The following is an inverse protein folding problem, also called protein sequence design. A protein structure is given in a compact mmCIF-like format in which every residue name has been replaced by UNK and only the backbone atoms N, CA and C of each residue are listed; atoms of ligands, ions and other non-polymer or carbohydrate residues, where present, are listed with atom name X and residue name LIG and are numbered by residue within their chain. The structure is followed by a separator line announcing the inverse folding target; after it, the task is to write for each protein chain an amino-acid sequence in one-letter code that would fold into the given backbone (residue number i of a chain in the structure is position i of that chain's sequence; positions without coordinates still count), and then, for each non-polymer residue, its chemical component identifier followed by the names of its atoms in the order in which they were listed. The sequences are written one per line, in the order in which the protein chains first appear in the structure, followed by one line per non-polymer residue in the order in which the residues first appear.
data_IF_030153776178
#
_entry.id   IF_030153776178
#
_cell.length_a   1.000
_cell.length_b   1.000
_cell.length_c   1.000
_cell.angle_alpha   90.00
_cell.angle_beta   90.00
_cell.angle_gamma   90.00
#
_symmetry.space_group_name_H-M   'P 1'
#
loop_
_entity.id
_entity.type
_entity.pdbx_description
1 polymer ?
#
# COMPACT_ATOMS: atom_id res chain seq x y z
N UNK A 1 15.93 6.96 9.70
CA UNK A 1 15.17 6.08 9.48
C UNK A 1 14.93 5.55 7.76
N UNK A 2 15.16 4.25 7.29
CA UNK A 2 15.18 3.91 6.19
C UNK A 2 13.43 3.98 5.72
N UNK A 3 13.00 3.99 5.09
CA UNK A 3 11.64 3.94 4.11
C UNK A 3 11.70 3.56 2.58
N UNK A 4 10.53 2.73 2.79
CA UNK A 4 9.98 2.20 1.25
C UNK A 4 8.22 2.52 1.38
N UNK A 5 8.48 3.53 -0.09
CA UNK A 5 6.86 3.87 -0.03
C UNK A 5 6.06 2.87 -1.22
N UNK A 6 5.02 2.49 -0.89
CA UNK A 6 4.08 1.72 -1.63
C UNK A 6 2.82 2.35 -2.28
N UNK A 7 2.81 2.80 -3.32
CA UNK A 7 2.38 3.85 -4.00
C UNK A 7 0.76 3.59 -4.60
N UNK A 8 -0.53 3.76 -4.29
CA UNK A 8 -1.39 3.12 -5.44
C UNK A 8 -1.40 4.84 -6.23
N UNK A 9 -2.20 4.55 -7.08
CA UNK A 9 -3.19 6.01 -8.01
C UNK A 9 -2.47 6.44 -9.27
N UNK A 10 -1.44 5.31 -10.10
CA UNK A 10 -0.91 5.02 -11.33
C UNK A 10 -2.31 5.21 -12.11
N UNK A 11 -3.18 4.27 -12.13
CA UNK A 11 -4.18 4.32 -13.11
C UNK A 11 -5.46 5.94 -12.99
N UNK A 12 -5.93 6.20 -11.55
CA UNK A 12 -6.14 7.78 -11.56
C UNK A 12 -5.60 8.74 -12.10
N UNK A 13 -4.11 8.71 -12.03
CA UNK A 13 -3.43 9.63 -12.65
C UNK A 13 -4.09 10.00 -14.31
N UNK A 14 -3.33 8.26 -14.64
CA UNK A 14 -3.46 8.32 -16.25
C UNK A 14 -4.90 8.46 -16.81
N UNK A 15 -6.50 8.81 -16.21
CA UNK A 15 -7.32 8.71 -16.40
C UNK A 15 -7.43 9.98 -16.42
N UNK A 16 -6.69 10.84 -15.66
CA UNK A 16 -7.15 12.32 -15.67
C UNK A 16 -6.24 13.03 -17.17
N UNK A 17 -5.56 12.48 -17.46
CA UNK A 17 -4.41 12.37 -18.61
C UNK A 17 -5.00 12.05 -20.21
N UNK A 18 -5.92 11.18 -20.13
CA UNK A 18 -5.99 10.55 -21.44
C UNK A 18 -7.42 10.12 -21.71
N UNK A 19 -8.17 10.87 -22.74
CA UNK A 19 -9.38 10.29 -23.53
C UNK A 19 -9.48 9.25 -24.26
N UNK A 20 -9.99 7.82 -23.90
CA UNK A 20 -9.97 6.89 -25.20
C UNK A 20 -11.27 7.60 -25.69
N UNK A 21 -11.14 7.73 -27.17
CA UNK A 21 -12.21 7.75 -28.44
C UNK A 21 -13.32 6.61 -28.47
N UNK A 22 -12.55 5.83 -28.07
CA UNK A 22 -13.14 4.02 -28.05
C UNK A 22 -13.78 3.80 -26.85
N UNK A 23 -14.65 2.86 -26.47
CA UNK A 23 -15.17 2.34 -25.05
C UNK A 23 -13.99 1.10 -25.16
N UNK A 24 -13.29 1.33 -24.38
CA UNK A 24 -12.26 -0.19 -23.71
C UNK A 24 -12.98 -0.72 -22.51
N UNK A 25 -12.56 -2.07 -22.88
CA UNK A 25 -12.77 -2.89 -21.69
C UNK A 25 -12.19 -2.78 -20.30
N UNK A 26 -12.59 -3.44 -18.68
CA UNK A 26 -11.90 -2.73 -18.06
C UNK A 26 -10.03 -3.70 -17.93
N UNK A 27 -9.96 -3.94 -18.77
CA UNK A 27 -8.44 -4.56 -18.45
C UNK A 27 -7.66 -3.28 -19.53
N UNK A 28 -8.06 -3.26 -20.76
CA UNK A 28 -7.28 -2.57 -21.56
C UNK A 28 -7.34 -0.99 -21.02
N UNK A 29 -8.43 -0.18 -20.27
CA UNK A 29 -8.78 0.80 -19.18
C UNK A 29 -7.72 0.90 -18.01
N UNK A 30 -6.99 -0.08 -17.64
CA UNK A 30 -6.48 -0.08 -16.70
C UNK A 30 -4.58 0.06 -17.03
N UNK A 31 -4.58 -1.01 -18.01
CA UNK A 31 -3.41 -1.01 -18.97
C UNK A 31 -3.15 0.34 -19.67
N UNK A 32 -3.54 0.86 -20.46
CA UNK A 32 -3.92 2.43 -20.81
C UNK A 32 -3.55 3.61 -19.81
N UNK A 33 -4.10 3.46 -18.25
CA UNK A 33 -3.98 4.26 -17.94
C UNK A 33 -2.80 4.15 -16.73
N UNK A 34 -2.54 2.79 -16.71
CA UNK A 34 -1.62 3.11 -15.86
C UNK A 34 -0.35 3.11 -16.51
N UNK A 35 -0.50 2.82 -17.76
CA UNK A 35 1.27 3.27 -18.12
C UNK A 35 1.19 4.42 -18.50
N UNK A 36 0.35 5.59 -18.64
CA UNK A 36 0.06 6.69 -18.63
C UNK A 36 0.24 7.28 -17.52
N UNK A 37 -0.27 7.03 -16.60
CA UNK A 37 -0.33 7.66 -15.00
C UNK A 37 0.94 7.24 -14.08
N UNK A 38 1.40 5.90 -14.33
CA UNK A 38 2.52 5.47 -13.53
C UNK A 38 3.87 6.80 -13.64
N UNK A 39 4.56 7.25 -14.98
CA UNK A 39 5.16 8.05 -15.42
C UNK A 39 5.02 9.40 -14.22
N UNK A 40 3.31 9.87 -14.25
CA UNK A 40 3.48 11.27 -13.85
C UNK A 40 3.17 10.77 -12.31
N UNK A 41 2.90 10.05 -11.36
CA UNK A 41 2.96 9.31 -10.20
C UNK A 41 4.61 9.40 -9.56
N UNK A 42 5.04 8.41 -10.46
CA UNK A 42 6.68 8.55 -10.18
C UNK A 42 7.09 10.23 -9.92
N UNK A 43 6.91 11.03 -11.56
CA UNK A 43 7.34 11.90 -11.27
C UNK A 43 7.46 13.06 -9.92
N UNK A 44 5.40 13.03 -9.81
CA UNK A 44 5.22 13.86 -8.48
C UNK A 44 5.94 13.31 -7.42
N UNK A 45 6.40 12.01 -7.26
CA UNK A 45 7.55 11.86 -5.65
C UNK A 45 8.59 12.24 -6.01
N UNK A 46 9.09 12.13 -7.21
CA UNK A 46 10.42 12.65 -7.63
C UNK A 46 10.63 14.35 -7.34
N UNK A 47 9.39 14.99 -7.74
CA UNK A 47 9.31 16.55 -7.21
C UNK A 47 9.51 17.18 -6.50
N UNK A 48 8.68 15.99 -5.49
CA UNK A 48 8.58 16.24 -3.82
C UNK A 48 9.68 15.78 -2.82
N UNK A 49 10.26 15.31 -3.62
CA UNK A 49 11.75 14.72 -2.22
C UNK A 49 13.22 15.37 -2.71
N UNK A 50 12.79 16.20 -4.29
CA UNK A 50 13.68 16.18 -5.06
C UNK A 50 14.27 17.82 -4.31
N UNK A 51 13.27 18.70 -3.70
CA UNK A 51 13.54 20.07 -2.85
C UNK A 51 14.39 19.43 -1.70
N UNK A 52 13.99 18.45 -0.67
CA UNK A 52 14.77 17.93 0.31
C UNK A 52 16.07 17.35 -0.35
N UNK A 53 16.52 17.42 -1.54
CA UNK A 53 17.73 16.22 -1.65
C UNK A 53 17.89 14.97 -1.49
N UNK A 54 16.44 14.34 -1.55
CA UNK A 54 16.27 12.96 -1.54
C UNK A 54 16.05 12.26 -2.62
N UNK A 55 16.61 11.41 -3.08
CA UNK A 55 16.78 10.39 -4.08
C UNK A 55 14.93 9.55 -4.50
N UNK A 56 14.64 9.40 -4.80
CA UNK A 56 13.48 8.51 -5.33
C UNK A 56 13.89 7.40 -6.35
N UNK A 57 13.47 5.96 -6.16
CA UNK A 57 13.55 5.47 -7.46
C UNK A 57 12.56 4.31 -7.66
N UNK A 58 11.82 4.34 -8.87
CA UNK A 58 10.68 3.24 -9.38
C UNK A 58 10.74 1.98 -8.99
N UNK A 59 10.30 1.22 -8.32
CA UNK A 59 9.90 -0.51 -8.42
C UNK A 59 8.69 -0.90 -8.72
N UNK A 60 8.54 -1.72 -10.03
CA UNK A 60 7.15 -2.26 -10.17
C UNK A 60 7.37 -3.64 -9.97
N UNK A 61 6.49 -4.61 -9.65
CA UNK A 61 6.17 -5.80 -8.80
C UNK A 61 5.22 -6.48 -9.77
N UNK A 62 5.20 -7.51 -9.57
CA UNK A 62 3.85 -8.54 -9.82
C UNK A 62 3.84 -9.03 -9.08
N UNK A 63 2.67 -9.95 -8.81
CA UNK A 63 2.49 -11.03 -7.63
C UNK A 63 3.13 -12.09 -8.42
N UNK A 64 3.78 -12.62 -9.33
CA UNK A 64 4.28 -13.43 -9.79
C UNK A 64 5.96 -13.35 -9.48
N UNK A 65 6.60 -12.43 -8.94
CA UNK A 65 7.66 -12.04 -8.56
C UNK A 65 8.35 -12.25 -7.24
N UNK A 66 6.88 -12.79 -6.85
CA UNK A 66 6.52 -13.40 -5.04
C UNK A 66 6.75 -14.19 -5.30
N UNK A 67 6.14 -15.37 -6.17
CA UNK A 67 6.22 -17.00 -6.22
C UNK A 67 7.61 -17.58 -6.24
N UNK A 68 8.69 -17.08 -6.95
CA UNK A 68 9.91 -17.87 -7.40
C UNK A 68 11.25 -17.23 -6.19
N UNK A 69 11.62 -17.86 -5.97
CA UNK A 69 13.11 -17.73 -5.06
C UNK A 69 13.78 -16.45 -6.20
N UNK A 70 14.34 -16.53 -7.10
CA UNK A 70 15.07 -15.57 -8.30
C UNK A 70 14.54 -14.57 -7.66
N UNK A 71 13.56 -14.45 -8.66
CA UNK A 71 12.80 -13.12 -8.90
C UNK A 71 12.72 -12.71 -7.18
N UNK A 72 12.31 -13.13 -6.30
CA UNK A 72 12.15 -12.71 -4.72
C UNK A 72 13.61 -12.12 -4.61
N UNK A 73 14.38 -13.03 -4.64
CA UNK A 73 15.90 -12.26 -4.14
C UNK A 73 16.39 -11.24 -4.66
N UNK A 74 16.18 -10.90 -6.27
CA UNK A 74 16.45 -9.92 -6.73
C UNK A 74 15.98 -8.52 -6.64
N UNK A 75 14.19 -8.82 -6.10
CA UNK A 75 13.56 -7.94 -6.09
C UNK A 75 13.92 -7.18 -4.61
N UNK A 76 14.20 -8.02 -3.34
CA UNK A 76 15.00 -7.81 -2.22
C UNK A 76 16.01 -7.01 -2.26
N UNK A 77 17.39 -7.58 -3.23
CA UNK A 77 18.79 -7.25 -3.24
C UNK A 77 18.18 -5.19 -3.80
N UNK A 78 17.57 -5.28 -4.97
CA UNK A 78 17.30 -4.20 -6.06
C UNK A 78 16.86 -2.83 -4.87
N UNK A 79 15.66 -3.50 -3.97
CA UNK A 79 15.37 -2.39 -2.61
C UNK A 79 16.49 -1.96 -1.27
N UNK A 80 17.20 -3.17 -1.55
CA UNK A 80 18.42 -3.20 -0.47
C UNK A 80 19.45 -2.16 -0.50
N UNK A 81 20.01 -2.41 -1.96
CA UNK A 81 20.77 -1.18 -2.71
C UNK A 81 20.41 -0.39 -2.69
N UNK A 82 19.07 0.22 -2.95
CA UNK A 82 18.48 1.73 -3.24
C UNK A 82 18.38 2.09 -1.72
N UNK A 83 17.87 1.73 -0.90
CA UNK A 83 18.48 1.84 0.61
C UNK A 83 19.75 2.18 1.17
N UNK A 84 20.73 1.03 1.13
CA UNK A 84 22.31 1.71 0.92
C UNK A 84 22.49 2.98 0.16
N UNK A 85 22.28 3.25 -0.71
CA UNK A 85 22.44 4.34 -1.41
C UNK A 85 21.64 5.53 -1.02
N UNK A 86 20.95 5.36 0.04
CA UNK A 86 19.59 6.43 0.61
C UNK A 86 19.12 6.91 -0.52
N UNK A 87 18.30 6.21 -1.76
CA UNK A 87 17.36 6.06 -2.39
C UNK A 87 16.12 5.46 -1.75
N UNK A 88 15.31 6.01 -1.91
CA UNK A 88 13.81 5.61 -0.98
C UNK A 88 13.31 5.11 -2.33
N UNK A 89 12.90 3.69 -2.51
CA UNK A 89 11.84 2.84 -3.20
C UNK A 89 10.70 3.04 -3.54
N UNK A 90 9.95 3.68 -4.44
CA UNK A 90 8.85 3.71 -4.79
C UNK A 90 8.12 2.76 -5.37
N UNK A 91 7.19 1.55 -4.59
CA UNK A 91 6.64 0.49 -5.15
C UNK A 91 5.44 0.71 -5.63
N UNK A 92 5.19 -0.24 -6.49
CA UNK A 92 3.52 -0.44 -7.29
C UNK A 92 3.20 -1.79 -8.07
N UNK A 93 2.25 -1.66 -8.23
CA UNK A 93 2.08 -3.10 -9.53
C UNK A 93 2.42 -2.49 -10.53
N UNK A 94 2.63 -3.67 -11.16
CA UNK A 94 2.74 -3.04 -12.43
C UNK A 94 1.95 -3.50 -13.37
N UNK A 95 1.08 -2.84 -13.54
CA UNK A 95 -0.63 -2.68 -14.05
C UNK A 95 -0.63 -2.97 -15.41
N UNK A 96 0.42 -2.50 -16.48
CA UNK A 96 0.49 -2.63 -17.72
C UNK A 96 0.50 -3.85 -17.82
N UNK A 97 1.23 -5.13 -17.36
CA UNK A 97 1.21 -6.08 -17.76
C UNK A 97 0.67 -7.56 -16.54
N UNK A 98 0.35 -6.99 -15.21
CA UNK A 98 -1.06 -7.67 -14.60
C UNK A 98 -2.20 -7.75 -15.01
N UNK A 99 -2.56 -8.87 -15.30
CA UNK A 99 -3.92 -8.99 -15.78
C UNK A 99 -4.86 -10.45 -14.70
N UNK A 100 -6.34 -9.57 -14.44
CA UNK A 100 -6.68 -10.50 -13.80
C UNK A 100 -6.45 -11.63 -12.81
N UNK A 101 -5.91 -12.83 -12.73
CA UNK A 101 -5.76 -13.81 -11.77
C UNK A 101 -4.15 -13.38 -10.85
N UNK A 102 -3.57 -12.71 -11.75
CA UNK A 102 -2.33 -12.55 -11.09
C UNK A 102 -1.90 -11.37 -10.25
N UNK A 103 -2.84 -10.59 -10.07
CA UNK A 103 -3.04 -9.21 -9.72
C UNK A 103 -3.31 -9.12 -8.05
N UNK A 104 -2.31 -8.04 -7.48
CA UNK A 104 -2.75 -8.08 -6.04
C UNK A 104 -4.42 -7.80 -5.83
N UNK A 105 -4.84 -8.52 -4.98
CA UNK A 105 -6.13 -7.73 -4.69
C UNK A 105 -6.56 -6.09 -4.11
N UNK A 106 -5.46 -5.31 -3.46
CA UNK A 106 -4.81 -4.22 -3.54
C UNK A 106 -3.42 -3.62 -3.36
N UNK A 107 -2.90 -2.47 -3.05
CA UNK A 107 -1.92 -2.13 -2.59
C UNK A 107 -1.44 -2.54 -0.88
N UNK A 108 -2.43 -2.96 -0.21
CA UNK A 108 -2.61 -3.02 1.18
C UNK A 108 -2.02 -4.82 0.89
N UNK A 109 -2.45 -5.95 0.59
CA UNK A 109 -1.52 -6.87 -0.01
C UNK A 109 -0.35 -6.37 -0.55
N UNK A 110 0.64 -5.91 -1.40
CA UNK A 110 1.34 -5.66 -1.86
C UNK A 110 2.27 -4.84 -0.60
N UNK A 111 1.94 -4.32 0.29
CA UNK A 111 2.67 -3.45 1.20
C UNK A 111 3.51 -4.27 2.30
N UNK A 112 1.77 -5.66 2.25
CA UNK A 112 2.86 -6.51 3.70
C UNK A 112 3.70 -7.78 2.70
N UNK A 113 3.45 -8.05 1.90
CA UNK A 113 4.48 -9.04 0.76
C UNK A 113 5.72 -7.97 1.48
N UNK A 114 5.80 -7.12 0.77
CA UNK A 114 7.17 -5.95 0.80
C UNK A 114 8.02 -6.27 2.45
N UNK A 115 7.01 -5.87 3.36
CA UNK A 115 7.37 -5.67 4.57
C UNK A 115 8.16 -6.79 5.30
N UNK A 116 6.86 -8.14 4.65
CA UNK A 116 7.72 -9.65 5.05
C UNK A 116 9.10 -9.66 4.32
N UNK A 117 9.52 -9.34 2.97
CA UNK A 117 10.40 -9.50 2.01
C UNK A 117 11.40 -8.21 2.80
N UNK A 118 11.02 -7.46 2.98
CA UNK A 118 12.75 -6.40 3.68
C UNK A 118 12.60 -6.80 5.02
N UNK A 119 12.14 -7.34 5.99
CA UNK A 119 12.37 -7.54 7.28
C UNK A 119 11.71 -6.26 7.83
N UNK A 120 11.14 -5.29 7.77
CA UNK A 120 10.62 -4.38 8.16
C UNK A 120 10.45 -4.38 9.82
N UNK A 121 11.35 -3.25 10.47
CA UNK A 121 10.39 -3.29 11.61
C UNK A 121 9.41 -2.69 11.77
N UNK A 122 8.65 -1.49 10.97
CA UNK A 122 7.26 -1.90 11.14
C UNK A 122 6.25 -1.15 9.54
N UNK A 123 5.31 -2.08 9.42
CA UNK A 123 4.49 -1.57 8.08
C UNK A 123 3.58 -0.29 8.57
N UNK A 124 3.18 1.04 8.19
CA UNK A 124 2.54 1.47 8.47
C UNK A 124 1.21 1.52 6.75
N UNK A 125 0.46 1.67 7.42
CA UNK A 125 -1.11 1.57 6.47
C UNK A 125 -1.66 2.86 6.69
N UNK A 126 -1.73 3.88 5.58
CA UNK A 126 -2.35 5.02 5.60
C UNK A 126 -3.40 4.93 4.43
N UNK A 127 -4.78 5.25 5.81
CA UNK A 127 -6.25 4.77 5.54
C UNK A 127 -7.01 5.93 5.02
N UNK A 128 -8.01 5.96 4.97
CA UNK A 128 -8.99 7.20 5.23
C UNK A 128 -9.79 7.47 6.47
N UNK A 129 -9.46 6.68 7.48
CA UNK A 129 -9.96 6.00 9.04
C UNK A 129 -9.10 6.42 9.76
N UNK A 130 -9.55 6.43 11.01
CA UNK A 130 -8.39 6.39 11.97
C UNK A 130 -7.73 5.17 12.19
N UNK A 131 -8.60 4.32 12.25
CA UNK A 131 -8.14 2.95 12.39
C UNK A 131 -9.47 2.14 12.68
N UNK A 132 -8.80 0.61 13.01
CA UNK A 132 -9.97 -0.57 13.53
C UNK A 132 -10.82 -0.01 14.67
N UNK A 133 -12.15 0.10 14.29
CA UNK A 133 -13.39 0.27 15.39
C UNK A 133 -13.60 -0.75 16.06
N UNK A 134 -14.11 -0.37 17.23
CA UNK A 134 -14.92 -1.76 18.15
C UNK A 134 -16.36 -2.02 17.89
N UNK A 135 -16.73 -0.87 16.15
CA UNK A 135 -18.45 -1.11 15.80
C UNK A 135 -18.05 -0.05 14.59
N UNK A 136 -19.25 0.79 14.03
CA UNK A 136 -19.30 1.23 13.01
C UNK A 136 -18.68 2.43 13.12
N UNK A 137 -17.72 2.78 12.71
CA UNK A 137 -17.11 4.10 12.01
C UNK A 137 -18.51 5.38 12.48
N UNK A 138 -19.49 4.85 11.85
CA UNK A 138 -20.31 6.23 11.50
C UNK A 138 -21.61 5.96 13.37
N UNK A 139 -21.24 5.03 13.46
CA UNK A 139 -21.68 5.62 15.51
C UNK A 139 -20.63 6.01 15.99
N UNK A 140 -20.71 7.51 17.21
CA UNK A 140 -20.80 7.94 18.06
C UNK A 140 -20.46 7.40 19.35
N UNK A 141 -20.64 6.47 19.49
CA UNK A 141 -20.46 5.80 20.50
C UNK A 141 -19.15 4.51 20.04
N UNK A 142 -18.97 4.45 18.78
CA UNK A 142 -17.90 3.17 18.62
C UNK A 142 -16.62 4.16 18.52
N UNK A 143 -15.50 3.44 19.32
CA UNK A 143 -14.10 4.05 19.26
C UNK A 143 -13.10 3.31 18.70
N UNK A 144 -11.71 4.05 18.26
CA UNK A 144 -10.72 3.47 17.43
C UNK A 144 -9.84 2.48 18.60
N UNK A 145 -9.92 1.13 18.18
CA UNK A 145 -9.32 0.30 18.94
C UNK A 145 -7.40 0.79 18.76
N UNK A 146 -6.79 0.89 19.99
CA UNK A 146 -5.51 1.72 19.87
C UNK A 146 -4.98 0.27 19.65
N UNK A 147 -4.96 -0.35 19.97
CA UNK A 147 -3.97 -1.73 20.07
C UNK A 147 -4.49 -3.29 20.01
N UNK A 148 -4.07 -4.25 19.22
CA UNK A 148 -4.35 -5.01 19.23
C UNK A 148 -3.37 -6.39 19.48
N UNK A 149 -3.35 -6.93 20.45
CA UNK A 149 -1.94 -8.16 20.91
C UNK A 149 -2.23 -8.85 20.00
N UNK A 150 -1.14 -9.96 19.62
CA UNK A 150 -0.96 -10.96 19.08
C UNK A 150 -2.16 -12.32 19.03
N UNK A 151 -3.13 -12.63 18.30
CA UNK A 151 -3.92 -13.68 18.76
C UNK A 151 -5.28 -13.36 18.91
N UNK A 152 -5.90 -11.66 19.15
CA UNK A 152 -6.98 -11.78 19.41
C UNK A 152 -7.67 -12.00 18.26
N UNK A 153 -8.83 -12.23 18.18
CA UNK A 153 -9.84 -12.68 16.95
C UNK A 153 -10.79 -11.29 16.96
N UNK A 154 -10.59 -10.52 15.65
CA UNK A 154 -10.78 -9.68 15.34
C UNK A 154 -12.26 -9.75 14.29
N UNK A 155 -13.03 -10.97 14.27
CA UNK A 155 -13.66 -11.27 13.34
C UNK A 155 -15.14 -10.30 13.53
N UNK A 156 -15.62 -10.27 15.51
CA UNK A 156 -16.46 -9.72 15.47
C UNK A 156 -16.40 -8.33 15.62
N UNK A 157 -15.31 -7.07 15.38
CA UNK A 157 -15.22 -5.81 14.76
C UNK A 157 -15.41 -6.04 13.39
N UNK A 158 -14.40 -7.05 12.53
CA UNK A 158 -15.02 -7.09 10.75
C UNK A 158 -16.65 -7.09 10.37
N UNK A 159 -17.39 -7.65 10.89
CA UNK A 159 -18.67 -8.06 10.80
C UNK A 159 -19.50 -6.79 10.76
N UNK A 160 -19.22 -6.12 11.82
CA UNK A 160 -19.94 -4.48 12.04
C UNK A 160 -19.58 -3.92 11.46
N UNK A 161 -18.35 -3.60 10.13
CA UNK A 161 -17.88 -2.82 9.55
C UNK A 161 -18.68 -2.95 7.56
N UNK A 162 -19.42 -4.06 7.98
CA UNK A 162 -19.22 -4.85 6.39
C UNK A 162 -20.65 -3.90 5.73
N UNK A 163 -21.58 -2.87 6.14
CA UNK A 163 -22.50 -2.59 6.32
C UNK A 163 -22.39 -0.71 5.71
N UNK A 164 -21.09 -0.12 5.71
CA UNK A 164 -21.00 1.38 5.70
C UNK A 164 -19.73 1.44 4.36
N UNK A 165 -18.63 0.52 4.38
CA UNK A 165 -17.29 0.99 3.41
C UNK A 165 -17.30 -0.49 2.46
N UNK A 166 -17.43 0.16 0.93
CA UNK A 166 -17.16 -0.79 0.33
C UNK A 166 -16.25 -2.06 0.38
N UNK A 167 -17.29 -3.08 -0.75
CA UNK A 167 -16.49 -4.12 -0.24
C UNK A 167 -14.97 -4.63 -0.19
N UNK A 168 -14.61 -4.56 0.95
CA UNK A 168 -13.10 -5.47 0.98
C UNK A 168 -12.21 -4.71 1.75
N UNK A 169 -11.93 -2.80 1.90
CA UNK A 169 -11.14 -2.65 1.98
C UNK A 169 -10.57 -2.42 3.26
N UNK A 170 -11.67 -2.84 4.38
CA UNK A 170 -10.87 -2.76 5.82
C UNK A 170 -11.31 -4.22 6.50
N UNK A 171 -11.76 -4.96 5.91
CA UNK A 171 -10.91 -6.46 5.91
C UNK A 171 -10.08 -6.96 5.38
N UNK A 172 -9.18 -6.26 3.90
CA UNK A 172 -8.10 -6.87 3.39
C UNK A 172 -7.44 -6.17 4.30
N UNK A 173 -7.67 -5.14 4.61
CA UNK A 173 -6.07 -3.96 5.10
C UNK A 173 -5.97 -4.74 6.92
N UNK A 174 -7.39 -5.26 7.21
CA UNK A 174 -7.04 -5.86 8.96
C UNK A 174 -6.67 -7.38 8.97
N UNK A 175 -6.56 -8.18 7.72
CA UNK A 175 -6.27 -9.49 6.95
C UNK A 175 -4.62 -9.18 6.88
N UNK A 176 -4.13 -8.06 6.43
CA UNK A 176 -2.97 -7.69 6.13
C UNK A 176 -2.12 -7.71 7.19
N UNK A 177 -2.64 -6.80 8.07
CA UNK A 177 -2.12 -6.39 9.47
C UNK A 177 -1.92 -7.52 10.11
N UNK A 178 -2.99 -8.41 10.48
CA UNK A 178 -2.61 -9.64 11.00
C UNK A 178 -1.64 -10.11 10.72
N UNK A 179 -1.74 -11.09 9.22
CA UNK A 179 -0.44 -11.51 8.68
C UNK A 179 0.92 -11.12 9.19
N UNK A 180 1.02 -9.96 8.62
CA UNK A 180 2.48 -9.45 9.04
C UNK A 180 2.78 -8.92 10.58
N UNK A 181 1.62 -8.61 11.39
CA UNK A 181 2.19 -8.92 13.00
C UNK A 181 2.70 -10.54 13.62
N UNK A 182 2.20 -11.16 12.63
CA UNK A 182 1.70 -12.61 13.16
C UNK A 182 3.60 -13.18 12.88
N UNK A 183 4.05 -12.23 12.06
CA UNK A 183 5.57 -12.21 11.13
C UNK A 183 6.38 -11.49 12.70
N UNK A 184 6.21 -10.61 13.69
CA UNK A 184 6.59 -10.03 14.56
C UNK A 184 7.02 -8.45 14.21
N UNK A 185 6.25 -8.15 12.63
CA UNK A 185 6.46 -6.93 12.40
C UNK A 185 5.27 -5.64 12.85
N UNK A 186 5.63 -4.48 13.78
CA UNK A 186 4.64 -3.74 14.07
C UNK A 186 3.99 -3.11 12.71
N UNK A 187 2.73 -3.44 13.05
CA UNK A 187 1.69 -2.80 12.36
C UNK A 187 0.88 -1.57 12.26
N UNK A 188 0.79 -0.67 11.84
CA UNK A 188 0.29 0.71 12.42
C UNK A 188 -0.83 1.10 11.32
N UNK A 189 -2.44 1.25 11.43
CA UNK A 189 -3.11 1.50 10.31
C UNK A 189 -3.68 3.47 11.06
N UNK A 190 -3.53 4.18 10.50
CA UNK A 190 -3.61 5.54 10.24
C UNK A 190 -4.31 6.03 9.89
N UNK A 191 -4.81 7.68 9.64
CA UNK A 191 -5.65 8.37 8.90
C UNK A 191 -4.40 9.13 8.12
N UNK A 192 -4.57 9.08 7.04
CA UNK A 192 -3.10 9.59 6.04
C UNK A 192 -3.74 10.55 5.61
N UNK A 193 -5.04 11.57 6.21
CA UNK A 193 -5.61 12.94 5.84
C UNK A 193 -5.55 13.82 7.40
N UNK A 194 -4.26 12.88 7.90
CA UNK A 194 -4.44 13.57 9.11
C UNK A 194 -3.00 14.98 9.04
N UNK A 195 -2.83 15.84 9.13
CA UNK A 195 -1.16 17.00 9.36
C UNK A 195 -0.25 16.11 10.13
N UNK A 196 0.50 15.42 9.88
CA UNK A 196 1.94 15.03 10.26
C UNK A 196 1.41 13.53 10.90
N UNK A 197 0.98 13.08 10.60
CA UNK A 197 0.38 11.87 11.34
C UNK A 197 1.91 10.78 11.26
N UNK A 198 2.47 10.73 10.20
CA UNK A 198 4.22 10.17 9.97
C UNK A 198 4.97 10.60 11.52
N UNK A 199 4.93 11.93 11.28
CA UNK A 199 5.95 12.48 12.51
C UNK A 199 5.77 11.93 13.37
N UNK A 200 4.44 12.09 13.94
CA UNK A 200 3.76 11.57 15.26
C UNK A 200 4.04 10.13 15.29
N UNK A 201 3.77 9.08 14.26
CA UNK A 201 3.94 7.67 14.42
C UNK A 201 5.72 6.92 14.75
N UNK A 202 6.43 8.04 13.82
CA UNK A 202 7.64 7.58 14.28
C UNK A 202 8.67 8.29 15.85
N UNK A 203 7.92 9.31 16.26
CA UNK A 203 8.96 10.03 17.07
C UNK A 203 8.33 9.69 18.75
N UNK A 204 6.66 8.35 18.19
CA UNK A 204 6.46 8.57 19.82
C UNK A 204 6.08 6.94 19.72
#
# INVERSE_FOLDING_TARGET
VEVILVSSGAVASGRSEVHSAKKLDSVDQRQLFSAVGQAKLINRYYELFREHGIPVGQVLTMKENFATRRHYLNQKNCMTVMLENGVIPIVNENDTISVSELMFTDNDELSGLIASMMDAQALIILSNIDGIYNGSPADPASEVIREIGQGKDLSSYIQTSKSSFGRGGMLTKTNIARKVADEGITVIIANGKRDNILVDLIQH
#
